data_IF_805201191764
#
_entry.id   IF_805201191764
#
_cell.length_a   1.000
_cell.length_b   1.000
_cell.length_c   1.000
_cell.angle_alpha   90.00
_cell.angle_beta   90.00
_cell.angle_gamma   90.00
#
_symmetry.space_group_name_H-M   'P 1'
#
loop_
_entity.id
_entity.type
_entity.pdbx_description
1 polymer ?
#
# COMPACT_ATOMS: atom_id res chain seq x y z
N UNK A 1 -15.95 14.00 -30.61
CA UNK A 1 -15.87 13.11 -30.84
C UNK A 1 -14.43 12.83 -30.72
N UNK A 2 -13.37 13.14 -29.90
CA UNK A 2 -11.90 13.45 -29.77
C UNK A 2 -11.20 13.20 -28.81
N UNK A 3 -11.48 11.74 -27.72
CA UNK A 3 -11.41 11.74 -26.52
C UNK A 3 -10.59 10.32 -26.64
N UNK A 4 -10.27 9.35 -27.98
CA UNK A 4 -9.70 8.55 -27.80
C UNK A 4 -8.31 8.67 -28.46
N UNK A 5 -8.28 9.84 -29.46
CA UNK A 5 -7.01 10.20 -30.23
C UNK A 5 -5.89 10.94 -29.13
N UNK A 6 -6.36 11.93 -28.60
CA UNK A 6 -5.58 12.37 -27.50
C UNK A 6 -4.87 11.45 -26.19
N UNK A 7 -5.69 10.80 -26.52
CA UNK A 7 -5.24 9.85 -25.09
C UNK A 7 -4.03 8.65 -25.73
N UNK A 8 -4.00 8.52 -27.02
CA UNK A 8 -3.29 7.36 -27.67
C UNK A 8 -1.85 8.84 -28.05
N UNK A 9 -2.00 9.59 -28.72
CA UNK A 9 -0.82 10.52 -28.75
C UNK A 9 0.21 10.89 -27.31
N UNK A 10 -0.41 10.73 -26.22
CA UNK A 10 0.09 11.08 -24.84
C UNK A 10 0.93 10.33 -24.43
N UNK A 11 0.95 8.70 -24.42
CA UNK A 11 1.08 7.74 -24.50
C UNK A 11 2.44 7.35 -25.30
N UNK A 12 2.51 7.96 -26.40
CA UNK A 12 3.67 7.36 -27.46
C UNK A 12 4.72 8.85 -27.56
N UNK A 13 4.42 9.68 -26.93
CA UNK A 13 5.46 10.95 -27.11
C UNK A 13 6.97 10.49 -26.42
N UNK A 14 7.92 11.00 -28.20
CA UNK A 14 9.05 10.74 -27.89
C UNK A 14 9.49 12.14 -26.57
N UNK A 15 10.57 11.24 -25.88
CA UNK A 15 11.08 11.72 -24.35
C UNK A 15 11.91 13.18 -24.77
N UNK A 16 10.96 14.19 -23.99
CA UNK A 16 10.71 15.57 -24.53
C UNK A 16 11.93 16.37 -24.86
N UNK A 17 12.55 16.99 -25.42
CA UNK A 17 13.58 18.02 -25.59
C UNK A 17 13.04 19.22 -24.83
N UNK A 18 13.83 19.35 -23.81
CA UNK A 18 13.26 20.96 -23.59
C UNK A 18 12.44 22.09 -23.80
N UNK A 19 11.03 22.05 -23.45
CA UNK A 19 10.57 23.36 -24.98
C UNK A 19 11.29 24.34 -24.24
N UNK A 20 11.93 25.26 -23.32
CA UNK A 20 12.62 26.21 -23.06
C UNK A 20 13.88 26.23 -23.74
N UNK A 21 14.65 24.83 -24.50
CA UNK A 21 15.77 25.24 -25.02
C UNK A 21 16.28 26.29 -26.11
N UNK A 22 16.99 27.20 -25.39
CA UNK A 22 17.69 28.29 -25.99
C UNK A 22 17.02 29.18 -26.02
N UNK A 23 16.12 29.94 -24.90
CA UNK A 23 14.91 30.76 -24.28
C UNK A 23 14.62 30.92 -23.21
N UNK A 24 14.27 31.51 -22.70
CA UNK A 24 14.31 32.19 -20.91
C UNK A 24 12.47 31.74 -20.73
N UNK A 25 12.76 31.17 -19.46
CA UNK A 25 11.22 30.95 -19.29
C UNK A 25 10.48 32.13 -18.76
N UNK A 26 9.12 31.98 -19.30
CA UNK A 26 8.35 33.06 -18.94
C UNK A 26 7.89 32.84 -17.72
N UNK A 27 7.75 34.12 -16.72
CA UNK A 27 7.13 34.43 -15.49
C UNK A 27 5.91 33.51 -15.35
N UNK A 28 4.88 33.91 -16.39
CA UNK A 28 3.48 33.05 -16.16
C UNK A 28 3.56 31.74 -16.62
N UNK A 29 4.51 30.83 -17.25
CA UNK A 29 4.68 29.72 -17.32
C UNK A 29 4.46 29.04 -15.98
N UNK A 30 5.88 29.72 -15.09
CA UNK A 30 6.34 29.44 -13.97
C UNK A 30 5.49 29.48 -12.61
N UNK A 31 4.70 30.43 -12.96
CA UNK A 31 3.17 30.58 -11.85
C UNK A 31 2.00 29.84 -12.02
N UNK A 32 1.80 29.30 -13.53
CA UNK A 32 1.10 27.97 -14.00
C UNK A 32 1.24 26.69 -13.41
N UNK A 33 2.62 26.50 -13.49
CA UNK A 33 3.37 24.99 -13.04
C UNK A 33 3.34 25.18 -11.34
N UNK A 34 3.33 26.30 -10.69
CA UNK A 34 3.36 26.35 -9.11
C UNK A 34 2.16 25.60 -9.14
N UNK A 35 1.03 26.67 -9.53
CA UNK A 35 -0.22 26.75 -8.85
C UNK A 35 -0.57 25.49 -9.49
N UNK A 36 -0.51 24.63 -10.28
CA UNK A 36 -0.98 23.27 -10.90
C UNK A 36 -0.06 21.97 -10.10
N UNK A 37 1.10 22.76 -8.88
CA UNK A 37 1.49 21.37 -8.59
C UNK A 37 1.78 21.41 -6.93
N UNK A 38 2.13 20.71 -5.99
CA UNK A 38 2.06 20.69 -4.50
C UNK A 38 3.89 21.00 -4.66
N UNK A 39 5.02 21.09 -5.33
CA UNK A 39 6.32 21.48 -5.10
C UNK A 39 7.11 21.93 -6.30
N UNK A 40 7.63 22.61 -5.99
CA UNK A 40 8.54 23.60 -7.35
C UNK A 40 9.49 21.95 -8.09
N UNK A 41 9.64 20.82 -7.18
CA UNK A 41 10.34 19.71 -8.07
C UNK A 41 9.29 19.36 -9.36
N UNK A 42 8.11 19.18 -8.58
CA UNK A 42 6.92 18.60 -8.85
C UNK A 42 6.46 19.70 -10.43
N UNK A 43 6.52 21.06 -10.19
CA UNK A 43 6.40 22.16 -11.05
C UNK A 43 7.44 22.34 -12.26
N UNK A 44 8.67 21.78 -12.20
CA UNK A 44 9.47 21.74 -13.02
C UNK A 44 9.53 20.59 -13.72
N UNK A 45 8.86 19.16 -13.41
CA UNK A 45 8.47 18.29 -13.81
C UNK A 45 7.44 18.49 -15.04
N UNK A 46 6.35 18.81 -14.20
CA UNK A 46 5.16 19.16 -15.34
C UNK A 46 5.51 20.08 -16.38
N UNK A 47 6.37 21.09 -15.98
CA UNK A 47 7.16 22.56 -17.21
C UNK A 47 7.86 21.47 -18.22
N UNK A 48 8.08 20.01 -17.67
CA UNK A 48 9.39 19.63 -18.42
C UNK A 48 10.76 19.73 -18.88
N UNK A 49 11.35 20.57 -17.75
CA UNK A 49 12.76 21.40 -17.70
C UNK A 49 13.30 20.80 -16.45
N UNK A 50 14.81 21.09 -16.38
CA UNK A 50 15.61 20.35 -16.00
C UNK A 50 15.02 21.17 -14.59
N UNK A 51 15.20 20.73 -12.82
CA UNK A 51 15.12 21.30 -11.69
C UNK A 51 16.05 22.96 -11.50
N UNK A 52 17.30 22.73 -12.08
CA UNK A 52 18.40 23.84 -11.81
C UNK A 52 18.05 25.12 -12.97
N UNK A 53 17.91 24.56 -13.83
CA UNK A 53 16.65 25.34 -14.72
C UNK A 53 15.57 26.24 -14.28
N UNK A 54 14.65 25.29 -13.78
CA UNK A 54 13.45 26.24 -13.07
C UNK A 54 14.02 26.92 -12.17
N UNK A 55 14.92 25.97 -11.34
CA UNK A 55 15.26 27.05 -9.61
C UNK A 55 15.76 28.57 -10.08
N UNK A 56 16.14 28.50 -11.27
CA UNK A 56 17.65 29.72 -12.09
C UNK A 56 16.25 30.79 -11.82
N UNK A 57 15.09 30.72 -13.03
CA UNK A 57 14.38 31.44 -13.34
C UNK A 57 13.23 31.72 -11.86
N UNK A 58 12.87 30.45 -11.15
CA UNK A 58 12.16 30.48 -10.25
C UNK A 58 12.54 31.95 -9.41
N UNK A 59 14.00 31.63 -8.87
CA UNK A 59 14.77 33.11 -8.19
C UNK A 59 14.58 34.33 -8.43
N UNK A 60 15.15 34.45 -10.00
CA UNK A 60 15.17 35.57 -10.53
C UNK A 60 13.41 36.37 -10.73
N UNK A 61 12.69 35.41 -10.42
CA UNK A 61 10.99 35.66 -10.25
C UNK A 61 10.43 36.11 -8.92
N UNK A 62 11.14 35.58 -7.81
CA UNK A 62 11.34 35.58 -6.09
C UNK A 62 9.85 35.00 -5.76
N UNK A 63 9.35 33.59 -6.71
CA UNK A 63 8.62 32.65 -6.49
C UNK A 63 9.11 31.19 -6.09
N UNK A 64 10.29 31.45 -5.97
CA UNK A 64 11.26 30.07 -5.05
C UNK A 64 10.80 29.91 -3.94
N UNK A 65 11.11 31.00 -2.76
CA UNK A 65 10.85 31.20 -1.25
C UNK A 65 9.41 30.63 -0.73
N UNK A 66 8.77 31.41 -1.68
CA UNK A 66 7.35 31.21 -1.40
C UNK A 66 6.68 30.08 -1.25
N UNK A 67 7.21 28.80 -2.69
CA UNK A 67 6.44 27.84 -2.95
C UNK A 67 7.51 26.70 -2.67
N UNK A 68 8.47 26.85 -1.76
CA UNK A 68 9.41 25.94 -1.05
C UNK A 68 8.74 24.89 0.16
N UNK A 69 8.45 23.98 -0.74
CA UNK A 69 7.27 22.71 -0.10
C UNK A 69 9.14 22.10 1.11
N UNK A 70 9.31 22.03 1.49
CA UNK A 70 10.44 21.88 2.21
C UNK A 70 9.80 20.41 3.61
N UNK A 71 8.90 20.60 4.11
CA UNK A 71 8.31 19.78 4.64
C UNK A 71 7.73 18.62 3.72
N UNK A 72 7.64 18.31 2.38
CA UNK A 72 6.91 18.09 1.85
C UNK A 72 5.39 17.54 1.86
N UNK A 73 4.48 18.29 2.45
CA UNK A 73 3.45 18.18 2.60
C UNK A 73 2.47 17.95 1.61
N UNK A 74 2.02 16.62 1.51
CA UNK A 74 0.72 16.49 0.35
C UNK A 74 1.62 15.62 -0.40
N UNK A 75 3.28 15.64 -0.66
CA UNK A 75 3.96 14.51 -1.42
C UNK A 75 4.50 13.50 -0.80
N UNK A 76 4.02 12.16 -1.53
CA UNK A 76 4.13 11.08 -0.98
C UNK A 76 5.37 10.53 -1.25
N UNK A 77 6.43 11.29 -0.80
CA UNK A 77 8.24 10.71 -0.83
C UNK A 77 8.09 9.02 -0.73
N UNK A 78 7.27 8.17 0.07
CA UNK A 78 7.52 6.88 -0.29
C UNK A 78 6.29 6.36 -0.59
N UNK A 79 6.11 5.19 -1.41
CA UNK A 79 4.91 4.61 -1.68
C UNK A 79 4.27 4.16 -0.06
N UNK A 80 2.74 4.38 -0.33
CA UNK A 80 1.69 4.71 0.36
C UNK A 80 1.94 3.50 2.13
N UNK A 81 2.93 3.59 2.17
CA UNK A 81 3.15 2.27 3.04
C UNK A 81 4.90 2.19 3.95
N UNK A 82 5.79 3.01 3.26
CA UNK A 82 7.07 2.71 4.16
C UNK A 82 7.79 1.89 3.38
N UNK A 83 7.12 0.86 2.74
CA UNK A 83 7.91 -0.21 1.59
C UNK A 83 8.46 0.23 0.35
N UNK A 84 7.76 1.19 -0.27
CA UNK A 84 7.95 1.45 -1.94
C UNK A 84 7.00 0.85 -2.46
N UNK A 85 6.10 -0.15 -2.12
CA UNK A 85 5.18 -1.11 -3.00
C UNK A 85 4.11 -0.33 -2.73
N UNK A 86 3.42 -0.13 -4.13
CA UNK A 86 1.74 0.12 -4.41
C UNK A 86 1.22 -0.98 -3.90
N UNK A 87 -0.08 -0.73 -3.68
CA UNK A 87 -1.08 -1.49 -2.94
C UNK A 87 -1.54 -2.25 -4.50
N UNK A 88 -2.04 -1.32 -5.37
CA UNK A 88 -1.95 -1.66 -6.71
C UNK A 88 -0.78 -3.13 -7.63
N UNK A 89 0.46 -2.26 -7.37
CA UNK A 89 1.34 -3.75 -7.81
C UNK A 89 1.15 -4.57 -7.14
N UNK A 90 0.54 -4.58 -6.10
CA UNK A 90 0.14 -6.24 -5.36
C UNK A 90 -0.89 -7.13 -6.14
N UNK A 91 -2.30 -6.71 -6.03
CA UNK A 91 -2.90 -7.19 -6.47
C UNK A 91 -2.92 -7.32 -8.16
N UNK A 92 -2.34 -6.55 -9.01
CA UNK A 92 -1.48 -6.72 -9.88
C UNK A 92 -0.53 -8.49 -10.58
N UNK A 93 -0.09 -8.79 -9.32
CA UNK A 93 0.42 -9.83 -9.06
C UNK A 93 2.15 -10.02 -9.12
N UNK A 94 2.58 -8.29 -9.17
CA UNK A 94 4.21 -7.96 -9.82
C UNK A 94 4.99 -8.56 -8.56
N UNK A 95 4.30 -8.27 -6.89
CA UNK A 95 5.13 -9.39 -6.12
C UNK A 95 4.38 -10.21 -5.00
N UNK A 96 4.80 -11.55 -6.43
CA UNK A 96 4.43 -13.03 -5.86
C UNK A 96 4.87 -13.60 -4.25
N UNK A 97 6.39 -13.12 -4.20
CA UNK A 97 6.67 -13.36 -3.14
C UNK A 97 6.46 -12.48 -1.81
N UNK A 98 5.77 -11.96 -1.66
CA UNK A 98 5.32 -10.83 -0.91
C UNK A 98 4.63 -11.70 0.79
N UNK A 99 5.25 -10.78 1.83
CA UNK A 99 4.87 -12.14 2.99
C UNK A 99 3.72 -11.84 3.35
N UNK A 100 2.61 -12.92 3.65
CA UNK A 100 1.32 -12.97 3.75
C UNK A 100 1.00 -12.13 5.09
N UNK A 101 1.53 -12.02 5.82
CA UNK A 101 1.25 -11.63 7.48
C UNK A 101 1.35 -9.85 6.78
N UNK A 102 2.53 -9.40 6.11
CA UNK A 102 2.24 -8.13 5.68
C UNK A 102 1.13 -7.48 4.67
N UNK A 103 0.66 -8.38 3.58
CA UNK A 103 -0.45 -8.16 2.93
C UNK A 103 -1.66 -8.33 3.87
N UNK A 104 -2.06 -9.14 4.87
CA UNK A 104 -3.08 -9.01 5.88
C UNK A 104 -3.25 -7.48 6.36
N UNK A 105 -1.60 -7.23 6.98
CA UNK A 105 -1.87 -5.74 8.13
C UNK A 105 -2.48 -5.17 7.07
N UNK A 106 -1.97 -5.03 5.71
CA UNK A 106 -1.88 -3.96 4.93
C UNK A 106 -3.07 -3.40 4.27
N UNK A 107 -4.14 -4.90 3.85
CA UNK A 107 -5.07 -5.02 3.22
C UNK A 107 -6.26 -4.30 4.62
N UNK A 108 -6.07 -4.91 5.30
CA UNK A 108 -6.98 -4.60 6.39
C UNK A 108 -6.76 -3.09 7.36
N UNK A 109 -5.48 -2.81 6.72
CA UNK A 109 -5.45 -0.97 7.09
C UNK A 109 -6.10 -0.07 6.63
N UNK A 110 -5.92 -0.55 5.13
CA UNK A 110 -6.06 0.67 3.85
C UNK A 110 -8.04 0.33 3.50
N UNK A 111 -8.51 -0.55 4.36
CA UNK A 111 -9.90 -0.74 4.28
C UNK A 111 -9.96 -1.57 3.17
N UNK A 112 -9.41 -2.39 2.48
CA UNK A 112 -10.04 -2.84 1.42
C UNK A 112 -10.88 -4.73 1.74
N UNK A 113 -10.05 -5.28 2.92
CA UNK A 113 -11.21 -5.63 3.49
C UNK A 113 -11.69 -5.33 4.65
N UNK A 114 -12.95 -5.75 5.51
CA UNK A 114 -12.78 -5.58 6.82
C UNK A 114 -12.43 -6.64 8.09
N UNK A 115 -11.98 -6.21 8.84
CA UNK A 115 -11.49 -7.59 10.11
C UNK A 115 -12.56 -7.99 10.88
N UNK A 116 -13.43 -9.05 9.72
CA UNK A 116 -14.24 -9.92 10.19
C UNK A 116 -13.91 -11.54 9.26
N UNK A 117 -14.41 -12.73 9.65
CA UNK A 117 -14.43 -13.52 9.09
C UNK A 117 -15.36 -13.64 8.17
N UNK A 118 -15.34 -13.91 6.53
CA UNK A 118 -16.07 -14.19 5.75
C UNK A 118 -16.65 -15.27 5.66
N UNK A 119 -16.76 -15.83 6.73
CA UNK A 119 -17.45 -17.53 6.95
C UNK A 119 -18.59 -17.42 8.07
N UNK A 120 -18.07 -16.57 9.30
CA UNK A 120 -18.50 -16.71 10.41
C UNK A 120 -19.30 -15.34 11.05
N UNK A 121 -18.25 -14.57 10.46
CA UNK A 121 -18.94 -13.18 10.56
C UNK A 121 -17.95 -12.90 12.22
N UNK A 122 -17.57 -13.46 12.51
CA UNK A 122 -16.54 -13.12 14.43
C UNK A 122 -15.69 -11.60 13.53
N UNK A 123 -15.74 -10.65 14.23
CA UNK A 123 -15.65 -9.52 14.32
C UNK A 123 -14.69 -9.31 15.83
N UNK A 124 -14.51 -9.77 16.47
CA UNK A 124 -13.83 -9.29 17.83
C UNK A 124 -12.29 -9.21 17.60
N UNK A 125 -11.86 -8.60 18.65
CA UNK A 125 -10.39 -8.19 18.80
C UNK A 125 -9.42 -8.21 19.77
N UNK A 126 -8.35 -8.01 19.52
CA UNK A 126 -7.30 -8.09 20.89
C UNK A 126 -7.66 -6.56 21.38
N UNK A 127 -8.03 -5.70 22.57
CA UNK A 127 -7.95 -4.97 23.08
C UNK A 127 -6.45 -3.99 22.97
N UNK A 128 -5.44 -4.47 22.89
CA UNK A 128 -4.03 -4.14 22.94
C UNK A 128 -3.53 -3.55 21.80
N UNK A 129 -3.92 -4.82 20.67
CA UNK A 129 -3.59 -3.98 19.31
C UNK A 129 -4.39 -3.87 18.40
N UNK A 130 -5.10 -3.81 18.69
CA UNK A 130 -7.00 -3.81 17.81
C UNK A 130 -6.53 -4.46 16.61
N UNK A 131 -6.04 -5.83 16.55
CA UNK A 131 -6.44 -7.26 15.55
C UNK A 131 -7.10 -8.11 16.21
N UNK A 132 -7.69 -8.37 15.19
CA UNK A 132 -8.49 -9.49 15.28
C UNK A 132 -7.77 -10.82 14.61
N UNK A 133 -8.39 -12.15 15.32
CA UNK A 133 -7.58 -13.81 15.30
C UNK A 133 -7.82 -14.18 13.45
N UNK A 134 -7.32 -13.19 12.79
CA UNK A 134 -7.82 -13.91 11.41
C UNK A 134 -6.73 -13.91 10.44
N UNK A 135 -6.99 -15.26 9.20
CA UNK A 135 -5.71 -15.90 8.25
C UNK A 135 -6.21 -15.10 7.21
N UNK A 136 -5.57 -14.77 6.16
CA UNK A 136 -5.78 -14.39 5.21
C UNK A 136 -5.47 -15.64 4.10
N UNK A 137 -6.76 -16.05 3.82
CA UNK A 137 -7.12 -16.95 2.67
C UNK A 137 -6.86 -16.78 1.16
N UNK A 138 -6.37 -17.65 0.71
CA UNK A 138 -6.43 -17.78 -0.75
C UNK A 138 -7.48 -18.90 -1.20
N UNK A 139 -8.68 -18.12 -2.47
CA UNK A 139 -9.44 -19.12 -2.82
C UNK A 139 -9.14 -20.05 -3.38
N UNK A 140 -8.08 -19.68 -4.49
CA UNK A 140 -7.64 -20.54 -5.84
C UNK A 140 -6.62 -21.78 -4.84
N UNK A 141 -6.14 -21.08 -3.59
CA UNK A 141 -5.34 -22.34 -3.33
C UNK A 141 -3.79 -21.75 -3.99
N UNK A 142 -3.73 -20.75 -4.76
CA UNK A 142 -2.69 -20.36 -5.03
C UNK A 142 -1.82 -18.96 -4.09
N UNK A 143 -0.98 -19.01 -2.97
CA UNK A 143 -0.22 -18.21 -2.38
C UNK A 143 -0.06 -16.84 -3.15
N UNK A 144 0.87 -16.86 -4.40
CA UNK A 144 1.28 -15.58 -5.36
C UNK A 144 0.23 -14.63 -5.59
N UNK A 145 -1.42 -15.30 -5.66
CA UNK A 145 -1.91 -14.40 -6.19
C UNK A 145 -2.98 -13.76 -5.17
N UNK A 146 -2.47 -12.25 -5.18
CA UNK A 146 -3.14 -11.15 -4.53
C UNK A 146 -4.58 -10.75 -4.80
N UNK A 147 -4.41 -11.44 -6.09
CA UNK A 147 -5.89 -10.49 -6.30
C UNK A 147 -7.12 -10.18 -5.57
N UNK A 148 -8.00 -8.91 -5.07
CA UNK A 148 -8.79 -8.73 -4.11
C UNK A 148 -10.04 -10.15 -4.10
N UNK A 149 -10.32 -10.45 -5.49
CA UNK A 149 -11.32 -11.52 -5.53
C UNK A 149 -10.65 -12.60 -4.98
N UNK A 150 -9.67 -13.05 -5.01
CA UNK A 150 -9.21 -13.81 -4.39
C UNK A 150 -8.60 -14.46 -2.88
N UNK A 151 -9.10 -13.13 -2.18
CA UNK A 151 -9.13 -12.74 -1.13
C UNK A 151 -10.01 -13.12 0.31
N UNK A 152 -9.58 -14.17 0.94
CA UNK A 152 -11.01 -14.04 1.91
C UNK A 152 -9.57 -13.78 3.44
N UNK A 153 -11.03 -13.02 4.17
CA UNK A 153 -9.97 -13.36 6.00
C UNK A 153 -11.10 -14.78 6.39
N UNK A 154 -10.63 -15.56 7.32
CA UNK A 154 -11.24 -16.47 8.02
C UNK A 154 -10.83 -16.24 9.33
N UNK A 155 -11.44 -16.35 10.47
CA UNK A 155 -10.94 -16.62 11.72
C UNK A 155 -9.74 -18.02 12.32
N UNK A 156 -9.40 -17.94 13.08
CA UNK A 156 -8.73 -19.52 12.97
C UNK A 156 -9.42 -20.78 13.29
N UNK A 157 -10.64 -20.49 13.47
CA UNK A 157 -11.76 -21.69 13.80
C UNK A 157 -12.23 -22.56 12.42
N UNK A 158 -12.54 -20.99 12.11
CA UNK A 158 -13.02 -21.64 10.30
C UNK A 158 -11.91 -22.04 9.61
N UNK A 159 -11.26 -21.63 9.63
CA UNK A 159 -9.39 -21.95 8.60
C UNK A 159 -9.26 -22.90 9.02
N UNK A 160 -9.51 -23.69 10.63
CA UNK A 160 -9.23 -25.21 10.57
C UNK A 160 -10.30 -25.88 9.87
N UNK A 161 -10.95 -25.87 10.47
CA UNK A 161 -12.34 -26.27 9.63
C UNK A 161 -12.44 -26.62 7.99
N UNK A 162 -12.15 -25.27 7.27
CA UNK A 162 -12.37 -25.08 5.83
C UNK A 162 -11.82 -26.02 4.96
N UNK A 163 -9.91 -25.85 6.09
CA UNK A 163 -9.25 -26.06 5.18
C UNK A 163 -8.56 -27.90 5.04
N UNK A 164 -8.95 -28.67 3.96
CA UNK A 164 -8.72 -30.09 4.36
C UNK A 164 -7.43 -30.06 4.42
N UNK A 165 -7.07 -31.10 5.63
CA UNK A 165 -5.64 -31.54 6.22
C UNK A 165 -4.96 -32.37 5.04
N UNK A 166 -4.40 -31.60 4.25
CA UNK A 166 -3.59 -32.59 2.91
C UNK A 166 -1.64 -32.10 3.07
N UNK A 167 -1.89 -31.13 4.21
CA UNK A 167 -0.38 -31.17 4.92
C UNK A 167 -0.16 -30.26 6.59
N UNK A 168 -0.13 -32.46 7.12
CA UNK A 168 -0.19 -31.88 8.44
C UNK A 168 0.86 -30.40 9.03
N UNK A 169 0.09 -30.01 9.43
CA UNK A 169 1.58 -28.87 10.04
C UNK A 169 2.13 -29.73 10.89
N UNK A 170 3.48 -29.71 10.67
CA UNK A 170 4.05 -30.56 11.75
C UNK A 170 4.08 -29.77 13.21
N UNK A 171 3.10 -30.97 14.22
CA UNK A 171 2.94 -30.21 15.36
C UNK A 171 4.07 -30.34 16.25
N UNK A 172 4.53 -28.84 16.48
CA UNK A 172 5.84 -28.87 17.14
C UNK A 172 6.07 -29.43 18.62
N UNK A 173 6.98 -30.25 18.61
CA UNK A 173 7.46 -31.51 19.56
C UNK A 173 7.58 -30.33 21.01
N UNK A 174 6.15 -30.38 21.79
CA UNK A 174 6.17 -30.33 22.84
C UNK A 174 4.28 -29.69 23.22
N UNK A 175 3.40 -29.90 22.52
CA UNK A 175 2.44 -30.17 23.13
C UNK A 175 1.57 -30.47 24.42
N UNK A 176 2.04 -31.63 24.37
CA UNK A 176 1.86 -32.16 25.92
C UNK A 176 2.28 -31.38 26.90
N UNK A 177 3.44 -30.63 27.13
CA UNK A 177 3.54 -30.07 28.37
C UNK A 177 2.58 -28.51 28.34
N UNK A 178 2.36 -28.04 27.03
CA UNK A 178 1.33 -26.64 27.32
C UNK A 178 0.07 -27.37 27.72
N UNK A 179 -0.50 -28.80 27.46
CA UNK A 179 -1.58 -29.10 27.36
C UNK A 179 -1.54 -29.97 28.98
N UNK A 180 -0.44 -30.11 29.67
CA UNK A 180 -0.27 -30.55 30.87
C UNK A 180 -0.62 -28.98 32.08
N UNK A 181 0.11 -28.01 31.28
CA UNK A 181 0.14 -26.63 31.96
C UNK A 181 -1.59 -25.96 32.19
N UNK A 182 -1.95 -26.59 31.07
CA UNK A 182 -3.01 -25.68 31.05
C UNK A 182 -4.12 -26.48 31.49
N UNK A 183 -4.13 -28.01 31.85
CA UNK A 183 -4.76 -28.64 32.98
C UNK A 183 -4.58 -28.56 34.55
N UNK A 184 -3.82 -28.38 34.35
CA UNK A 184 -2.71 -27.98 36.10
C UNK A 184 -3.46 -26.82 36.71
N UNK A 185 -3.76 -25.69 35.41
CA UNK A 185 -4.50 -24.52 35.75
C UNK A 185 -5.84 -24.41 35.95
N UNK A 186 -6.56 -25.26 35.50
CA UNK A 186 -7.94 -25.91 34.99
C UNK A 186 -8.26 -26.75 36.48
N UNK A 187 -7.36 -26.87 37.08
CA UNK A 187 -8.05 -27.88 38.74
C UNK A 187 -8.02 -26.44 39.83
N UNK A 188 -7.63 -25.02 39.60
CA UNK A 188 -7.71 -24.25 40.24
C UNK A 188 -9.22 -23.58 40.51
N UNK A 189 -10.07 -24.08 41.34
CA UNK A 189 -11.26 -23.55 41.91
C UNK A 189 -12.37 -24.01 41.95
N UNK A 190 -12.55 -25.77 42.62
CA UNK A 190 -14.01 -26.41 43.04
C UNK A 190 -14.01 -26.45 44.35
N UNK A 191 -13.18 -25.20 44.53
CA UNK A 191 -13.15 -25.66 46.31
C UNK A 191 -13.04 -24.01 47.18
N UNK A 192 -13.78 -23.41 46.66
CA UNK A 192 -15.22 -22.80 48.27
C UNK A 192 -16.52 -22.39 47.45
#
# INVERSE_FOLDING_TARGET
MSDLSDLHDHENKPKKKNPFKGRPIPKTRIEWAIRSTLSIRAAAIHLGVAYNTFKKYAIMYDLFEQNKNQAGVGVTTKGNTGWGVKIQDLFDGKHPNYPHWKLQERIVRDGYLKQCCSNCDYDDYREVDMRGPYIITFLDGDPTNHSLDNLALLCYNCFFIMKPTGKMLTTPKNTNLIRKKLEEVWKENDSE
#
